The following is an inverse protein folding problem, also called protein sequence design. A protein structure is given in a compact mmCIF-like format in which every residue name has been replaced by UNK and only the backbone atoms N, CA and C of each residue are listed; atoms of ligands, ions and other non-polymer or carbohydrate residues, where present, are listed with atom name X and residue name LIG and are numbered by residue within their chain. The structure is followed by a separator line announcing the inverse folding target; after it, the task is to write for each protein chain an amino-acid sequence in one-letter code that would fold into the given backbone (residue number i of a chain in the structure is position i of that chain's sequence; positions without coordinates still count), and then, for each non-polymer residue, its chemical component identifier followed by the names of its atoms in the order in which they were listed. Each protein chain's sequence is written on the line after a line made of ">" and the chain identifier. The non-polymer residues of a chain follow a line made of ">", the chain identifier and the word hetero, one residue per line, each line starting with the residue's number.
data_IF_831562591508
#
_entry.id   IF_831562591508
#
_cell.length_a   1.000
_cell.length_b   1.000
_cell.length_c   1.000
_cell.angle_alpha   90.00
_cell.angle_beta   90.00
_cell.angle_gamma   90.00
#
_symmetry.space_group_name_H-M   'P 1'
#
loop_
_entity.id
_entity.type
_entity.pdbx_description
1 polymer ?
#
# COMPACT_ATOMS: atom_id res chain seq x y z
N UNK A 1 -15.56 -20.21 14.63
CA UNK A 1 -13.96 -19.54 14.36
C UNK A 1 -14.22 -18.27 13.51
N UNK A 2 -13.90 -17.09 13.76
CA UNK A 2 -13.81 -15.76 12.83
C UNK A 2 -12.49 -15.81 11.89
N UNK A 3 -13.24 -15.24 11.22
CA UNK A 3 -11.95 -15.29 9.97
C UNK A 3 -10.94 -13.69 10.57
N UNK A 4 -9.72 -14.35 10.70
CA UNK A 4 -8.88 -13.33 10.89
C UNK A 4 -8.02 -13.25 9.58
N UNK A 5 -7.62 -11.62 9.76
CA UNK A 5 -7.26 -10.94 8.76
C UNK A 5 -5.93 -11.12 8.90
N UNK A 6 -5.37 -11.30 7.69
CA UNK A 6 -3.80 -11.80 7.37
C UNK A 6 -3.05 -10.83 7.49
N UNK A 7 -1.74 -10.23 8.27
CA UNK A 7 -1.02 -8.92 8.35
C UNK A 7 -0.68 -8.28 6.79
N UNK A 8 -0.56 -9.07 5.62
CA UNK A 8 -0.49 -8.47 4.06
C UNK A 8 -2.19 -8.32 3.56
N UNK A 9 -2.99 -8.76 4.26
CA UNK A 9 -4.65 -8.22 4.41
C UNK A 9 -4.79 -6.89 4.55
N UNK A 10 -4.52 -6.87 5.79
CA UNK A 10 -4.32 -5.48 6.54
C UNK A 10 -3.70 -4.49 5.61
N UNK A 11 -2.39 -4.40 5.30
CA UNK A 11 -2.16 -3.95 4.71
C UNK A 11 -2.16 -3.58 3.58
N UNK A 12 -2.67 -4.59 2.82
CA UNK A 12 -3.20 -4.26 0.92
C UNK A 12 -4.51 -3.51 1.26
N UNK A 13 -5.21 -3.61 2.36
CA UNK A 13 -6.69 -2.51 3.05
C UNK A 13 -5.78 -0.80 2.87
N UNK A 14 -4.91 -0.90 3.32
CA UNK A 14 -4.38 0.19 3.93
C UNK A 14 -3.86 1.18 2.57
N UNK A 15 -3.45 0.12 2.01
CA UNK A 15 -2.42 0.80 0.96
C UNK A 15 -3.96 1.03 -0.27
N UNK A 16 -4.59 0.47 -0.63
CA UNK A 16 -5.89 0.76 -1.14
C UNK A 16 -6.40 2.28 -0.40
N UNK A 17 -6.95 2.16 0.60
CA UNK A 17 -7.49 3.58 1.14
C UNK A 17 -7.05 4.71 0.79
N UNK A 18 -5.35 4.23 1.21
CA UNK A 18 -4.73 5.68 1.25
C UNK A 18 -4.69 6.59 -0.10
N UNK A 19 -4.09 5.08 -1.22
CA UNK A 19 -4.08 5.30 -2.80
C UNK A 19 -5.31 5.98 -2.81
N UNK A 20 -6.84 5.83 -2.85
CA UNK A 20 -7.92 5.94 -3.54
C UNK A 20 -8.11 7.32 -2.63
N UNK A 21 -8.03 7.69 -1.11
CA UNK A 21 -7.90 9.01 -0.90
C UNK A 21 -7.17 9.88 -1.26
N UNK A 22 -5.91 9.68 -2.35
CA UNK A 22 -5.09 10.70 -2.80
C UNK A 22 -5.35 10.69 -3.97
N UNK A 23 -6.66 10.38 -4.82
CA UNK A 23 -6.83 10.16 -6.30
C UNK A 23 -6.35 9.58 -6.89
N UNK A 24 -5.43 8.96 -6.56
CA UNK A 24 -4.38 8.10 -7.48
C UNK A 24 -4.78 6.65 -7.72
N UNK A 25 -4.37 6.18 -9.22
CA UNK A 25 -5.06 5.12 -9.75
C UNK A 25 -3.29 4.30 -9.52
N UNK A 26 -3.56 2.68 -9.93
CA UNK A 26 -2.60 2.21 -9.51
C UNK A 26 -1.43 2.26 -10.14
N UNK A 27 -1.60 3.16 -11.61
CA UNK A 27 -0.48 3.23 -12.07
C UNK A 27 0.18 4.80 -12.37
N UNK A 28 -0.75 5.51 -11.71
CA UNK A 28 -0.28 6.78 -11.37
C UNK A 28 0.44 6.58 -9.91
N UNK A 29 0.32 5.83 -8.93
CA UNK A 29 0.90 5.97 -7.64
C UNK A 29 2.37 5.15 -7.82
N UNK A 30 2.27 3.83 -8.64
CA UNK A 30 3.35 3.20 -9.21
C UNK A 30 4.48 3.98 -9.88
N UNK A 31 3.71 4.49 -10.84
CA UNK A 31 5.17 6.42 -11.45
C UNK A 31 5.49 7.07 -10.23
N UNK A 32 4.86 7.50 -9.40
CA UNK A 32 5.14 8.61 -8.23
C UNK A 32 6.46 7.68 -7.71
N UNK A 33 6.42 6.33 -7.22
CA UNK A 33 7.43 5.95 -6.53
C UNK A 33 7.97 4.82 -7.20
N UNK A 34 8.41 5.22 -8.76
CA UNK A 34 8.91 4.19 -9.59
C UNK A 34 9.04 3.20 -9.40
N UNK A 35 8.20 2.49 -9.39
CA UNK A 35 7.58 1.26 -9.55
C UNK A 35 6.93 0.56 -10.88
N UNK A 36 6.59 -0.57 -10.76
CA UNK A 36 5.45 -0.85 -11.66
C UNK A 36 4.10 -0.86 -11.16
N UNK A 37 3.00 -0.91 -12.51
CA UNK A 37 1.60 -1.17 -11.49
C UNK A 37 1.48 -2.12 -11.17
N UNK A 38 1.99 -3.01 -11.84
CA UNK A 38 1.72 -4.50 -11.13
C UNK A 38 2.51 -4.88 -9.89
N UNK A 39 3.36 -4.19 -9.51
CA UNK A 39 3.94 -4.20 -8.45
C UNK A 39 2.92 -3.66 -7.20
N UNK A 40 2.58 -2.57 -7.70
CA UNK A 40 1.13 -2.11 -7.05
C UNK A 40 0.22 -3.04 -6.15
N UNK A 41 -0.32 -3.59 -7.85
CA UNK A 41 -1.53 -4.24 -8.03
C UNK A 41 -1.02 -5.83 -7.25
N UNK A 42 -0.05 -6.26 -6.71
CA UNK A 42 0.65 -7.31 -5.79
C UNK A 42 0.36 -7.01 -4.76
N UNK A 43 0.89 -5.94 -4.33
CA UNK A 43 0.14 -5.30 -2.71
C UNK A 43 -0.57 -5.19 -2.29
N UNK A 44 -1.78 -4.30 -3.25
CA UNK A 44 -3.14 -4.10 -3.01
C UNK A 44 -4.32 -5.42 -2.81
N UNK A 45 -3.24 -6.57 -3.52
CA UNK A 45 -4.33 -8.13 -3.89
C UNK A 45 -3.71 -9.03 -2.31
N UNK A 46 -3.06 -8.41 -1.61
CA UNK A 46 -2.43 -9.25 -0.62
C UNK A 46 -1.62 -10.18 -1.06
N UNK A 47 -0.88 -10.24 -2.14
CA UNK A 47 -0.13 -11.38 -2.52
C UNK A 47 1.15 -10.94 -2.29
N UNK A 48 1.90 -9.96 -1.37
CA UNK A 48 3.42 -9.69 -1.37
C UNK A 48 2.70 -8.01 -0.62
N UNK A 49 4.05 -7.33 0.38
CA UNK A 49 4.13 -6.47 0.68
C UNK A 49 5.19 -5.49 0.04
N UNK A 50 5.02 -4.14 0.28
CA UNK A 50 6.35 -3.25 0.06
C UNK A 50 7.30 -3.20 0.76
N UNK A 51 8.62 -3.30 0.41
CA UNK A 51 9.56 -3.18 1.37
C UNK A 51 9.71 -2.08 2.31
N UNK A 52 10.87 -2.05 2.96
CA UNK A 52 10.62 -0.94 4.06
C UNK A 52 10.47 0.13 3.70
N UNK A 53 11.71 0.44 2.51
CA UNK A 53 12.25 1.37 1.51
C UNK A 53 10.72 2.47 1.45
N UNK A 54 9.91 1.91 0.54
CA UNK A 54 8.23 2.02 -0.16
C UNK A 54 7.61 2.19 0.75
N UNK A 55 7.71 1.88 1.72
CA UNK A 55 6.81 1.85 3.17
C UNK A 55 6.90 2.89 3.52
N UNK A 56 8.04 3.74 3.55
CA UNK A 56 8.71 4.88 3.87
C UNK A 56 8.17 5.93 2.60
N UNK A 57 8.20 6.39 1.75
CA UNK A 57 8.31 6.65 0.04
C UNK A 57 6.61 7.22 0.93
N UNK A 58 5.82 6.12 1.01
CA UNK A 58 4.41 5.99 0.61
C UNK A 58 4.07 6.78 1.69
N UNK A 59 4.59 6.85 3.09
CA UNK A 59 4.22 7.10 4.14
C UNK A 59 4.60 8.67 4.20
N UNK A 60 5.72 9.14 3.23
CA UNK A 60 5.74 10.79 2.91
C UNK A 60 5.30 11.37 2.19
N UNK A 61 4.78 10.43 0.95
CA UNK A 61 3.74 10.70 -0.06
C UNK A 61 2.47 11.16 0.55
N UNK A 62 1.71 10.34 1.04
CA UNK A 62 0.78 10.56 1.73
C UNK A 62 0.44 11.45 3.07
N UNK A 63 1.98 11.81 3.49
CA UNK A 63 2.07 12.48 4.77
C UNK A 63 1.12 11.67 6.29
N UNK A 64 1.71 10.91 6.09
CA UNK A 64 0.80 9.92 7.36
C UNK A 64 2.35 8.76 7.71
N UNK A 65 2.31 8.26 8.48
CA UNK A 65 3.12 7.20 9.45
C UNK A 65 3.36 5.86 8.59
N UNK A 66 4.68 5.13 9.08
CA UNK A 66 4.07 3.70 8.38
C UNK A 66 3.54 3.05 9.30
N UNK A 67 3.62 3.41 10.42
CA UNK A 67 2.92 2.81 11.57
C UNK A 67 0.99 2.34 11.03
N UNK A 68 0.71 3.75 10.25
CA UNK A 68 -0.54 4.18 9.73
C UNK A 68 -0.63 2.72 8.51
N UNK A 69 0.23 2.63 7.68
CA UNK A 69 0.14 1.89 6.66
C UNK A 69 -0.09 0.54 7.19
N UNK A 70 0.58 -0.04 8.35
CA UNK A 70 0.78 -1.37 8.58
C UNK A 70 -0.02 -2.23 9.48
N UNK A 71 -0.79 -1.17 10.25
CA UNK A 71 -1.85 -1.31 11.35
C UNK A 71 -2.75 -1.92 11.22
#
# INVERSE_FOLDING_TARGET
>A
MENLETTNQRIAKNLIYYRKAANLTQAELAQKINYSDKSVSKWESGNGVPDIYILLKLAELYGITVNDLVS
#
